data_IF_071327308798
#
_entry.id   IF_071327308798
#
_cell.length_a   1.000
_cell.length_b   1.000
_cell.length_c   1.000
_cell.angle_alpha   90.00
_cell.angle_beta   90.00
_cell.angle_gamma   90.00
#
_symmetry.space_group_name_H-M   'P 1'
#
loop_
_entity.id
_entity.type
_entity.pdbx_description
1 polymer ?
#
# COMPACT_ATOMS: atom_id res chain seq x y z
N UNK A 1 -3.60 0.70 5.76
CA UNK A 1 -5.34 0.61 5.22
C UNK A 1 -6.22 1.20 5.70
N UNK A 2 -6.87 2.43 5.24
CA UNK A 2 -7.45 3.32 5.67
C UNK A 2 -9.41 2.81 5.25
N UNK A 3 -9.78 2.18 6.52
CA UNK A 3 -11.20 1.53 6.52
C UNK A 3 -12.20 2.39 6.62
N UNK A 4 -12.85 2.73 5.96
CA UNK A 4 -14.43 4.20 5.86
C UNK A 4 -15.18 3.10 6.75
N UNK A 5 -15.42 3.08 8.16
CA UNK A 5 -16.62 2.36 8.45
C UNK A 5 -17.70 3.56 9.23
N UNK A 6 -18.71 3.71 8.26
CA UNK A 6 -19.95 5.02 8.44
C UNK A 6 -20.88 3.83 9.45
N UNK A 7 -20.85 4.44 10.69
CA UNK A 7 -21.71 3.89 11.73
C UNK A 7 -23.04 5.08 11.12
N UNK A 8 -23.96 3.97 10.59
CA UNK A 8 -25.86 4.94 11.18
C UNK A 8 -26.36 4.12 12.11
N UNK A 9 -26.55 5.69 12.76
CA UNK A 9 -27.13 5.10 14.27
C UNK A 9 -29.13 4.80 13.69
N UNK A 10 -28.72 3.80 13.43
CA UNK A 10 -30.64 3.40 13.48
C UNK A 10 -31.25 2.59 15.53
N UNK A 11 -31.83 3.67 15.94
CA UNK A 11 -31.99 3.44 17.48
C UNK A 11 -33.11 1.73 17.44
N UNK A 12 -33.07 0.81 17.46
CA UNK A 12 -33.75 0.03 18.26
C UNK A 12 -33.50 -1.35 18.80
N UNK A 13 -33.55 -1.86 19.64
CA UNK A 13 -33.64 -2.57 20.90
C UNK A 13 -32.48 -3.57 20.90
N UNK A 14 -31.52 -3.73 21.62
CA UNK A 14 -30.96 -4.90 22.56
C UNK A 14 -30.85 -6.16 21.63
N UNK A 15 -29.70 -6.68 21.71
CA UNK A 15 -28.50 -8.02 21.63
C UNK A 15 -28.34 -8.09 19.54
N UNK A 16 -27.82 -7.09 19.07
CA UNK A 16 -27.61 -7.60 17.56
C UNK A 16 -25.98 -7.51 18.10
N UNK A 17 -25.47 -9.05 17.47
CA UNK A 17 -24.76 -9.57 16.85
C UNK A 17 -23.41 -9.37 17.31
N UNK A 18 -22.71 -9.42 18.54
CA UNK A 18 -21.31 -9.89 18.35
C UNK A 18 -21.65 -11.76 18.01
N UNK A 19 -22.51 -12.01 17.99
CA UNK A 19 -22.34 -13.55 17.35
C UNK A 19 -22.52 -13.68 16.02
N UNK A 20 -23.16 -12.62 15.16
CA UNK A 20 -23.06 -12.61 13.54
C UNK A 20 -21.54 -12.14 13.40
N UNK A 21 -20.97 -11.39 13.36
CA UNK A 21 -19.23 -10.82 13.64
C UNK A 21 -18.50 -11.85 13.59
N UNK A 22 -18.95 -12.55 15.02
CA UNK A 22 -17.51 -14.13 15.52
C UNK A 22 -18.28 -14.85 14.22
N UNK A 23 -19.26 -15.60 13.77
CA UNK A 23 -19.68 -16.35 12.68
C UNK A 23 -19.06 -16.10 11.72
N UNK A 24 -19.27 -14.59 11.42
CA UNK A 24 -18.57 -13.95 10.08
C UNK A 24 -16.97 -14.40 9.85
N UNK A 25 -16.11 -13.83 11.18
CA UNK A 25 -14.65 -14.20 11.46
C UNK A 25 -14.40 -15.85 11.14
N UNK A 26 -15.16 -16.95 11.76
CA UNK A 26 -15.03 -18.17 11.81
C UNK A 26 -15.33 -18.75 10.49
N UNK A 27 -16.63 -18.04 9.95
CA UNK A 27 -16.27 -19.06 8.46
C UNK A 27 -15.56 -18.05 7.72
N UNK A 28 -14.72 -16.87 7.85
CA UNK A 28 -13.74 -16.09 7.08
C UNK A 28 -12.48 -17.33 7.55
N UNK A 29 -12.35 -17.46 8.95
CA UNK A 29 -11.59 -18.44 9.44
C UNK A 29 -11.22 -19.60 9.25
N UNK A 30 -12.47 -20.75 8.73
CA UNK A 30 -12.52 -21.45 8.08
C UNK A 30 -12.44 -21.60 6.60
N UNK A 31 -13.16 -20.82 5.60
CA UNK A 31 -12.31 -20.51 4.63
C UNK A 31 -10.59 -20.43 4.28
N UNK A 32 -9.95 -19.71 5.16
CA UNK A 32 -8.56 -20.04 5.31
C UNK A 32 -8.23 -21.14 5.20
N UNK A 33 -8.61 -22.19 5.27
CA UNK A 33 -8.09 -24.05 5.40
C UNK A 33 -7.30 -23.83 4.15
N UNK A 34 -5.81 -23.64 3.89
CA UNK A 34 -4.94 -23.98 3.00
C UNK A 34 -5.24 -24.22 1.11
N UNK A 35 -5.85 -23.52 1.15
CA UNK A 35 -5.57 -23.36 -0.45
C UNK A 35 -4.34 -23.41 -0.87
N UNK A 36 -4.09 -24.29 -1.18
CA UNK A 36 -2.41 -24.30 -2.10
C UNK A 36 -2.52 -22.98 -3.34
N UNK A 37 -2.04 -22.09 -3.22
CA UNK A 37 -1.61 -20.70 -4.12
C UNK A 37 -1.28 -21.38 -5.70
N UNK A 38 -1.63 -21.58 -6.51
CA UNK A 38 -1.36 -21.74 -7.86
C UNK A 38 -1.23 -20.41 -8.55
N UNK A 39 0.62 -20.21 -7.91
CA UNK A 39 0.69 -18.54 -8.57
C UNK A 39 0.30 -18.18 -10.13
N UNK A 40 0.67 -19.38 -10.92
CA UNK A 40 -0.08 -19.21 -12.01
C UNK A 40 -1.39 -18.81 -12.19
N UNK A 41 -2.04 -19.59 -11.73
CA UNK A 41 -3.46 -19.29 -11.86
C UNK A 41 -3.96 -18.13 -11.25
N UNK A 42 -3.56 -17.31 -10.18
CA UNK A 42 -3.79 -16.36 -9.69
C UNK A 42 -3.39 -15.20 -10.39
N UNK A 43 -1.71 -15.08 -10.89
CA UNK A 43 -1.39 -14.39 -11.84
C UNK A 43 -2.17 -13.75 -13.07
N UNK A 44 -2.49 -15.13 -13.93
CA UNK A 44 -3.36 -15.01 -14.61
C UNK A 44 -4.91 -14.68 -14.84
N UNK A 45 -5.50 -14.94 -13.85
CA UNK A 45 -6.68 -14.47 -13.42
C UNK A 45 -6.49 -13.17 -12.69
N UNK A 46 -5.81 -12.30 -12.07
CA UNK A 46 -5.26 -11.14 -12.37
C UNK A 46 -5.00 -10.19 -13.49
N UNK A 47 -4.47 -10.99 -14.32
CA UNK A 47 -4.16 -10.18 -15.60
C UNK A 47 -2.10 -9.63 -15.27
N UNK A 48 -1.71 -10.24 -14.79
CA UNK A 48 0.24 -9.76 -14.33
C UNK A 48 0.88 -10.43 -15.60
N UNK A 49 1.88 -9.44 -15.89
CA UNK A 49 2.87 -9.70 -17.01
C UNK A 49 3.74 -10.30 -16.26
N UNK A 50 4.29 -10.37 -14.88
CA UNK A 50 5.40 -10.96 -14.45
C UNK A 50 5.19 -10.98 -13.41
N UNK A 51 6.04 -12.07 -12.43
CA UNK A 51 6.14 -11.85 -11.17
C UNK A 51 7.75 -12.50 -11.40
N UNK A 52 8.54 -11.74 -10.03
CA UNK A 52 9.99 -11.82 -9.94
C UNK A 52 10.26 -12.59 -8.66
N UNK A 53 10.54 -13.15 -8.15
CA UNK A 53 10.87 -13.98 -6.97
C UNK A 53 12.67 -13.84 -6.85
N UNK A 54 13.10 -13.11 -6.06
CA UNK A 54 14.17 -12.21 -5.18
C UNK A 54 14.65 -13.27 -4.09
N UNK A 55 16.10 -13.96 -3.98
CA UNK A 55 16.60 -14.46 -3.29
C UNK A 55 17.53 -14.30 -2.82
N UNK A 56 18.57 -13.93 -1.50
CA UNK A 56 19.69 -13.28 -1.39
C UNK A 56 20.23 -14.04 0.17
N UNK A 57 20.56 -15.27 0.40
CA UNK A 57 20.64 -15.80 1.16
C UNK A 57 22.31 -14.96 1.99
N UNK A 58 22.93 -14.19 1.68
CA UNK A 58 24.36 -13.57 2.24
C UNK A 58 23.34 -12.12 2.68
N UNK A 59 22.53 -11.65 2.77
CA UNK A 59 22.09 -10.07 3.16
C UNK A 59 20.45 -11.20 4.06
N UNK A 60 20.14 -12.73 3.51
CA UNK A 60 18.46 -12.82 4.14
C UNK A 60 17.20 -12.26 3.30
N UNK A 61 17.62 -11.43 2.01
CA UNK A 61 16.51 -11.22 0.96
C UNK A 61 15.82 -12.24 0.91
N UNK A 62 14.33 -11.92 1.16
CA UNK A 62 13.35 -12.46 0.25
C UNK A 62 12.54 -11.35 -0.22
N UNK A 63 12.45 -11.54 -1.73
CA UNK A 63 11.47 -10.29 -2.15
C UNK A 63 10.57 -10.58 -3.08
N UNK A 64 9.68 -10.44 -3.57
CA UNK A 64 8.91 -10.57 -4.88
C UNK A 64 8.09 -9.13 -5.05
N UNK A 65 8.41 -9.38 -6.99
CA UNK A 65 8.45 -7.95 -7.34
C UNK A 65 7.19 -8.49 -8.54
N UNK A 66 6.10 -7.69 -8.71
CA UNK A 66 4.83 -8.11 -9.26
C UNK A 66 4.82 -7.01 -10.52
N UNK A 67 4.87 -7.32 -11.67
CA UNK A 67 4.58 -5.94 -12.49
C UNK A 67 3.10 -6.67 -13.62
N UNK A 68 1.99 -5.59 -12.96
CA UNK A 68 0.74 -6.15 -13.64
C UNK A 68 0.70 -6.09 -14.54
N UNK A 69 1.21 -4.63 -15.24
CA UNK A 69 0.64 -3.99 -16.79
C UNK A 69 1.74 -3.26 -17.04
N UNK A 70 2.07 -2.94 -18.56
CA UNK A 70 3.24 -1.90 -19.05
C UNK A 70 2.64 -1.15 -20.32
N UNK A 71 1.64 -1.43 -20.31
CA UNK A 71 0.19 -0.84 -21.41
C UNK A 71 0.70 0.18 -21.56
N UNK A 72 0.59 1.13 -20.62
CA UNK A 72 0.37 2.91 -19.86
C UNK A 72 2.18 3.23 -20.22
N UNK A 73 2.82 2.23 -19.88
CA UNK A 73 3.96 2.83 -19.49
C UNK A 73 4.83 1.84 -18.81
N UNK A 74 6.16 2.36 -18.05
CA UNK A 74 6.70 1.16 -17.01
C UNK A 74 5.83 1.29 -15.54
N UNK A 75 6.26 -0.14 -15.36
CA UNK A 75 4.98 -0.43 -14.08
C UNK A 75 5.99 0.10 -12.71
N UNK A 76 4.91 1.05 -12.16
CA UNK A 76 5.33 1.85 -11.08
C UNK A 76 4.82 1.20 -9.69
N UNK A 77 5.29 1.50 -8.39
CA UNK A 77 4.69 0.78 -7.51
C UNK A 77 5.79 0.72 -6.67
N UNK A 78 4.93 1.39 -4.49
CA UNK A 78 6.29 0.89 -3.64
C UNK A 78 6.23 0.07 -3.25
N UNK A 79 7.64 -0.42 -2.61
CA UNK A 79 8.34 -1.51 -1.69
C UNK A 79 7.53 -1.62 -0.32
N UNK A 80 6.78 -2.83 0.06
CA UNK A 80 6.56 -3.45 0.84
C UNK A 80 7.23 -3.82 1.89
N UNK A 81 7.97 -3.51 3.32
CA UNK A 81 8.44 -4.26 3.74
C UNK A 81 7.74 -4.79 5.32
N UNK A 82 7.32 -6.25 4.96
CA UNK A 82 6.21 -6.53 5.89
C UNK A 82 6.59 -8.17 6.49
N UNK A 83 6.02 -8.50 7.84
CA UNK A 83 6.11 -9.78 8.13
C UNK A 83 5.38 -10.49 7.56
N UNK A 84 4.69 -11.17 6.57
CA UNK A 84 4.17 -11.89 6.34
C UNK A 84 3.72 -13.02 6.91
N UNK A 85 2.87 -13.59 7.37
CA UNK A 85 2.67 -15.71 7.91
C UNK A 85 2.88 -16.48 7.08
N UNK A 86 2.61 -15.65 6.10
CA UNK A 86 3.30 -17.16 4.59
C UNK A 86 3.86 -16.26 3.41
N UNK A 87 4.73 -16.98 2.98
CA UNK A 87 4.74 -16.81 1.21
C UNK A 87 3.69 -16.48 0.16
N UNK A 88 2.53 -17.61 0.02
CA UNK A 88 1.03 -17.22 0.17
C UNK A 88 0.60 -16.02 0.12
N UNK A 89 0.55 -15.34 1.22
CA UNK A 89 0.17 -13.94 1.56
C UNK A 89 0.82 -12.82 1.11
N UNK A 90 2.04 -12.96 1.05
CA UNK A 90 3.16 -11.75 0.38
C UNK A 90 2.92 -11.81 -0.70
N UNK A 91 2.53 -13.38 -1.85
CA UNK A 91 2.22 -13.24 -3.25
C UNK A 91 0.89 -12.89 -3.39
N UNK A 92 -0.16 -12.93 -2.46
CA UNK A 92 -1.37 -12.22 -2.72
C UNK A 92 -1.47 -11.28 -2.33
N UNK A 93 -1.02 -10.60 -1.61
CA UNK A 93 -0.52 -8.89 -1.55
C UNK A 93 0.41 -8.16 -2.86
N UNK A 94 1.63 -8.66 -3.21
CA UNK A 94 1.62 -8.03 -4.43
C UNK A 94 0.90 -8.45 -5.59
N UNK A 95 0.31 -9.47 -5.84
CA UNK A 95 -0.45 -9.36 -6.99
C UNK A 95 -1.73 -8.85 -6.92
N UNK A 96 -2.75 -8.08 -5.69
CA UNK A 96 -3.28 -7.10 -5.41
C UNK A 96 -3.01 -5.82 -5.77
N UNK A 97 -1.95 -5.40 -5.16
CA UNK A 97 -0.91 -4.11 -4.80
C UNK A 97 -0.84 -3.54 -6.06
N UNK A 98 0.06 -4.52 -7.12
CA UNK A 98 0.42 -3.76 -8.35
C UNK A 98 -0.13 -3.91 -9.54
N UNK A 99 -1.64 -4.48 -9.64
CA UNK A 99 -3.06 -4.02 -9.83
C UNK A 99 -3.38 -3.10 -9.63
N UNK A 100 -3.70 -2.58 -8.36
CA UNK A 100 -4.17 -1.29 -8.12
C UNK A 100 -3.65 -0.53 -8.47
N UNK A 101 -2.05 -0.85 -8.28
CA UNK A 101 -1.16 0.42 -8.99
C UNK A 101 -1.58 0.68 -9.94
N UNK A 102 -1.60 -0.23 -11.36
CA UNK A 102 -2.13 0.10 -12.86
C UNK A 102 -3.58 1.07 -12.79
N UNK A 103 -4.39 0.26 -11.68
CA UNK A 103 -5.48 1.45 -11.92
C UNK A 103 -5.17 2.63 -11.50
N UNK A 104 -4.50 2.56 -10.59
CA UNK A 104 -4.42 3.98 -9.68
C UNK A 104 -3.61 5.33 -10.84
N UNK A 105 -2.87 5.00 -11.24
CA UNK A 105 -1.81 5.14 -12.45
C UNK A 105 -3.02 5.84 -13.63
N UNK A 106 -3.80 4.89 -13.76
CA UNK A 106 -4.74 4.81 -15.00
C UNK A 106 -5.73 6.16 -14.68
N UNK A 107 -6.51 5.74 -13.98
CA UNK A 107 -7.27 6.98 -13.23
C UNK A 107 -6.98 8.42 -13.22
N UNK A 108 -5.19 8.54 -12.56
CA UNK A 108 -4.89 9.54 -12.72
C UNK A 108 -4.01 10.37 -13.85
N UNK A 109 -4.65 9.61 -15.24
CA UNK A 109 -3.68 9.66 -16.39
C UNK A 109 -2.50 10.14 -16.89
N UNK A 110 -1.86 9.11 -16.01
CA UNK A 110 -0.34 8.99 -15.71
C UNK A 110 -0.39 8.03 -16.69
N UNK A 111 1.03 8.09 -17.71
CA UNK A 111 1.63 7.27 -18.83
C UNK A 111 2.37 6.14 -18.17
N UNK A 112 1.73 5.56 -17.51
CA UNK A 112 2.78 4.52 -16.36
C UNK A 112 1.81 3.03 -16.45
N UNK A 113 2.44 2.53 -16.08
CA UNK A 113 1.90 0.83 -15.59
C UNK A 113 1.62 0.62 -14.16
N UNK A 114 1.13 -0.29 -13.87
CA UNK A 114 1.10 -1.03 -12.39
C UNK A 114 2.34 -2.12 -12.28
N UNK A 115 2.97 -1.71 -10.98
CA UNK A 115 3.84 -2.97 -10.37
C UNK A 115 4.04 -2.27 -8.91
N UNK A 116 4.40 -3.54 -8.20
CA UNK A 116 4.57 -3.59 -6.70
C UNK A 116 5.78 -4.35 -6.62
N UNK A 117 6.47 -4.09 -5.04
CA UNK A 117 7.20 -5.14 -4.33
C UNK A 117 7.18 -5.50 -3.46
N UNK A 118 7.43 -6.57 -2.81
CA UNK A 118 7.16 -7.02 -1.22
C UNK A 118 8.02 -7.57 -1.07
N UNK A 119 8.93 -7.12 -0.08
CA UNK A 119 9.89 -7.91 1.15
C UNK A 119 9.60 -8.28 2.17
N UNK A 120 9.75 -9.94 2.70
CA UNK A 120 9.24 -10.89 3.77
C UNK A 120 10.01 -10.56 4.96
N UNK A 121 9.55 -10.14 5.70
CA UNK A 121 10.28 -10.38 7.16
C UNK A 121 9.70 -9.53 7.90
N UNK A 122 11.01 -9.21 9.14
CA UNK A 122 10.58 -8.23 10.27
C UNK A 122 11.39 -6.70 10.22
N UNK A 123 10.79 -5.85 9.40
CA UNK A 123 11.82 -4.80 8.66
C UNK A 123 12.80 -4.10 9.94
N UNK A 124 12.22 -4.50 11.49
CA UNK A 124 13.13 -3.94 12.36
C UNK A 124 14.52 -5.29 12.72
N UNK A 125 15.00 -6.09 12.01
CA UNK A 125 15.69 -7.16 12.19
C UNK A 125 16.72 -7.31 10.98
N UNK A 126 15.81 -6.81 9.98
CA UNK A 126 16.82 -7.18 8.41
C UNK A 126 17.21 -6.27 7.64
N UNK A 127 16.24 -5.22 7.82
CA UNK A 127 16.49 -3.42 7.53
C UNK A 127 17.78 -3.22 7.93
N UNK A 128 18.53 -2.94 6.95
CA UNK A 128 19.57 -2.65 6.61
C UNK A 128 20.56 -2.10 5.30
N UNK A 129 21.53 -1.16 5.06
CA UNK A 129 21.96 -0.75 3.69
C UNK A 129 22.49 -1.78 2.89
N UNK A 130 23.10 -3.13 3.34
CA UNK A 130 23.36 -4.33 2.62
C UNK A 130 22.34 -5.03 1.43
N UNK A 131 21.19 -4.93 2.86
CA UNK A 131 20.31 -5.62 2.44
C UNK A 131 19.50 -4.60 1.14
N UNK A 132 19.17 -3.50 1.47
CA UNK A 132 18.45 -2.70 0.79
C UNK A 132 19.16 -2.42 -0.91
N UNK A 133 20.35 -2.30 -0.39
CA UNK A 133 21.20 -2.01 -2.25
C UNK A 133 21.13 -3.36 -2.51
N UNK A 134 21.14 -4.34 -2.06
CA UNK A 134 21.18 -6.33 -2.67
C UNK A 134 19.39 -5.82 -3.82
N UNK A 135 18.45 -5.64 -2.91
CA UNK A 135 17.22 -5.12 -3.31
C UNK A 135 17.19 -4.18 -4.38
N UNK A 136 17.89 -3.25 -4.39
CA UNK A 136 18.40 -2.29 -5.59
C UNK A 136 18.63 -2.70 -6.84
N UNK A 137 19.82 -3.91 -6.83
CA UNK A 137 20.13 -4.38 -7.93
C UNK A 137 19.36 -5.37 -8.72
N UNK A 138 17.98 -6.05 -7.75
CA UNK A 138 17.30 -6.86 -8.14
C UNK A 138 16.74 -5.97 -9.01
N UNK A 139 16.05 -4.57 -8.80
CA UNK A 139 15.50 -3.80 -9.18
C UNK A 139 15.97 -3.38 -11.06
N UNK A 140 17.23 -3.26 -10.62
CA UNK A 140 18.30 -2.91 -11.37
C UNK A 140 17.91 -3.81 -12.95
N UNK A 141 17.65 -5.37 -12.46
CA UNK A 141 18.26 -6.02 -13.65
C UNK A 141 16.92 -6.43 -14.20
N UNK A 142 15.47 -5.69 -13.96
CA UNK A 142 14.52 -5.24 -14.65
C UNK A 142 14.50 -4.27 -15.78
N UNK A 143 15.97 -3.64 -15.74
CA UNK A 143 16.36 -2.33 -16.90
C UNK A 143 15.10 -1.56 -17.38
N UNK A 144 14.06 -0.95 -15.61
CA UNK A 144 13.19 -0.01 -15.79
C UNK A 144 11.85 -0.54 -16.08
N UNK A 145 11.52 -1.69 -16.56
CA UNK A 145 10.36 -2.29 -16.28
C UNK A 145 9.36 -1.88 -15.25
N UNK A 146 10.35 -1.91 -14.10
CA UNK A 146 9.88 -1.73 -13.14
C UNK A 146 10.65 -0.34 -12.39
N UNK A 147 10.05 0.61 -11.49
CA UNK A 147 10.05 1.46 -10.87
C UNK A 147 9.64 1.69 -9.55
N UNK A 148 10.83 1.10 -8.76
CA UNK A 148 10.53 1.28 -6.74
C UNK A 148 10.26 2.94 -6.27
N UNK A 149 9.11 2.63 -5.01
CA UNK A 149 9.00 3.69 -4.42
C UNK A 149 8.86 3.35 -3.09
N UNK A 150 8.78 4.80 -1.96
CA UNK A 150 7.96 4.31 -0.83
C UNK A 150 6.96 3.40 -0.92
N UNK A 151 7.03 2.54 0.17
CA UNK A 151 5.39 2.26 0.92
C UNK A 151 5.67 1.60 2.58
N UNK A 152 4.68 0.64 3.07
CA UNK A 152 4.69 0.60 4.56
C UNK A 152 6.11 -0.05 4.71
N UNK A 153 6.37 0.86 5.77
CA UNK A 153 7.94 -0.14 6.73
C UNK A 153 9.11 0.60 5.96
N UNK A 154 8.87 1.22 4.70
CA UNK A 154 9.88 2.33 3.79
C UNK A 154 10.23 3.52 4.14
N UNK A 155 11.10 4.04 4.44
CA UNK A 155 11.51 5.58 3.83
C UNK A 155 12.50 5.90 2.69
N UNK A 156 12.40 7.27 2.90
CA UNK A 156 13.17 8.11 1.77
C UNK A 156 14.18 7.64 1.89
N UNK A 157 15.23 7.62 3.56
CA UNK A 157 16.48 7.30 3.64
C UNK A 157 16.88 5.62 2.95
N UNK A 158 15.27 5.01 3.04
CA UNK A 158 15.85 3.88 2.16
C UNK A 158 15.98 3.50 0.63
N UNK A 159 14.84 4.54 0.05
CA UNK A 159 14.99 4.57 -1.07
C UNK A 159 16.85 5.53 -1.78
N UNK A 160 17.13 5.89 -0.82
CA UNK A 160 18.62 6.18 -0.93
C UNK A 160 19.48 5.09 -1.54
N UNK A 161 19.21 4.29 -0.43
CA UNK A 161 20.24 3.20 -0.51
C UNK A 161 20.02 2.21 -1.19
N UNK A 162 18.66 1.95 -2.02
CA UNK A 162 18.19 1.73 -3.05
C UNK A 162 19.13 2.06 -4.65
N UNK A 163 18.75 3.47 -4.23
CA UNK A 163 19.05 4.23 -5.14
C UNK A 163 20.79 4.52 -5.75
N UNK A 164 21.67 3.85 -4.98
CA UNK A 164 23.27 3.80 -5.00
C UNK A 164 22.69 2.29 -6.31
N UNK A 165 21.97 1.97 -6.33
CA UNK A 165 22.30 0.56 -7.24
C UNK A 165 21.12 0.40 -8.71
N UNK A 166 20.22 1.34 -8.54
CA UNK A 166 19.79 1.67 -9.75
C UNK A 166 18.96 2.82 -9.93
N UNK A 167 18.58 3.56 -11.01
CA UNK A 167 18.14 4.96 -11.32
C UNK A 167 16.63 4.69 -11.39
N UNK A 168 16.12 3.19 -11.23
CA UNK A 168 14.71 2.84 -11.47
C UNK A 168 14.22 3.13 -9.94
N UNK A 169 14.15 4.16 -9.35
CA UNK A 169 13.48 4.34 -8.32
C UNK A 169 12.91 6.21 -7.83
N UNK A 170 12.19 6.30 -7.37
CA UNK A 170 11.81 7.43 -6.91
C UNK A 170 11.68 7.64 -5.30
N UNK A 171 11.07 8.99 -4.79
CA UNK A 171 10.86 8.97 -3.43
C UNK A 171 12.59 9.11 -2.88
N UNK A 172 13.36 9.52 -3.71
CA UNK A 172 14.55 9.96 -3.20
C UNK A 172 14.75 11.38 -2.16
N UNK A 173 15.89 11.52 -1.42
CA UNK A 173 15.16 13.18 -0.16
C UNK A 173 15.22 14.00 -1.66
N UNK A 174 15.04 15.13 -1.21
CA UNK A 174 14.66 16.36 -1.79
C UNK A 174 15.90 17.53 -2.44
N UNK A 175 17.05 16.81 -1.00
CA UNK A 175 18.54 17.49 -1.08
C UNK A 175 19.03 16.80 -2.60
N UNK A 176 18.93 15.87 -3.04
CA UNK A 176 19.49 14.71 -3.89
C UNK A 176 18.49 15.14 -5.42
N UNK A 177 17.91 15.99 -5.20
CA UNK A 177 16.85 16.23 -6.68
C UNK A 177 15.37 14.83 -6.77
N UNK A 178 15.15 14.51 -5.54
CA UNK A 178 14.08 13.70 -5.33
C UNK A 178 12.52 14.67 -5.06
N UNK A 179 11.69 13.60 -5.12
CA UNK A 179 10.52 13.98 -4.85
C UNK A 179 10.11 13.72 -3.23
N UNK A 180 10.47 13.47 -2.47
CA UNK A 180 10.90 13.40 -0.73
C UNK A 180 9.71 12.52 -0.46
N UNK A 181 9.00 12.66 1.04
CA UNK A 181 8.60 11.70 1.36
C UNK A 181 6.92 12.13 0.90
N UNK A 182 5.72 10.78 0.09
CA UNK A 182 4.29 10.85 -0.37
C UNK A 182 3.43 11.57 0.79
N UNK A 183 3.85 10.88 2.08
CA UNK A 183 3.04 11.08 2.98
C UNK A 183 1.84 12.64 3.17
N UNK A 184 2.24 13.57 3.23
CA UNK A 184 1.88 15.11 3.16
C UNK A 184 0.27 15.02 1.85
N UNK A 185 1.36 15.11 0.78
CA UNK A 185 0.14 14.46 -0.73
C UNK A 185 -0.48 13.56 -0.47
N UNK A 186 -0.11 11.99 0.14
CA UNK A 186 -1.22 10.98 -0.11
C UNK A 186 -1.98 11.52 1.16
N UNK A 187 -2.07 12.36 2.11
CA UNK A 187 -2.87 12.52 3.49
C UNK A 187 -4.08 13.65 2.43
N UNK A 188 -3.32 14.59 1.51
CA UNK A 188 -4.09 15.42 1.27
C UNK A 188 -5.42 14.96 0.43
N UNK A 189 -4.81 14.24 -0.65
CA UNK A 189 -5.38 13.22 -1.40
C UNK A 189 -6.65 12.02 -0.88
N UNK A 190 -6.53 11.69 0.21
CA UNK A 190 -7.55 11.17 1.02
C UNK A 190 -8.69 12.15 1.60
N UNK A 191 -8.16 13.67 2.10
CA UNK A 191 -8.63 14.37 2.52
C UNK A 191 -9.92 15.04 1.33
N UNK A 192 -9.02 15.36 0.27
CA UNK A 192 -10.18 15.32 -1.15
C UNK A 192 -11.18 14.38 -1.39
N UNK A 193 -10.16 13.13 -1.52
CA UNK A 193 -11.66 11.48 -1.10
C UNK A 193 -12.87 11.91 0.01
N UNK A 194 -12.60 12.22 1.18
CA UNK A 194 -13.49 12.36 2.39
C UNK A 194 -14.95 13.42 1.83
N UNK A 195 -13.87 14.58 1.62
CA UNK A 195 -15.05 16.00 0.67
C UNK A 195 -15.73 15.27 -0.12
N UNK A 196 -15.28 14.77 -1.07
CA UNK A 196 -16.29 14.11 -2.37
C UNK A 196 -17.40 13.43 -1.87
N UNK A 197 -16.73 12.03 -1.21
CA UNK A 197 -17.52 11.21 -0.06
C UNK A 197 -18.93 11.79 0.66
N UNK A 198 -18.04 13.26 1.92
CA UNK A 198 -19.34 13.95 2.01
C UNK A 198 -19.94 14.62 1.57
N UNK A 199 -19.78 15.36 -0.29
CA UNK A 199 -20.61 15.64 -0.95
C UNK A 199 -21.85 14.50 -1.34
N UNK A 200 -21.44 13.53 -1.68
CA UNK A 200 -22.19 12.75 -2.37
C UNK A 200 -23.24 12.01 -1.13
N UNK A 201 -22.80 11.72 0.15
CA UNK A 201 -23.33 11.34 1.22
C UNK A 201 -24.60 12.72 2.20
N UNK A 202 -23.67 13.88 2.33
CA UNK A 202 -24.29 14.98 2.72
C UNK A 202 -25.15 16.01 2.02
N UNK A 203 -24.92 16.20 0.58
CA UNK A 203 -25.07 16.78 -0.16
C UNK A 203 -24.14 18.38 -0.04
N UNK A 204 -23.29 17.90 0.79
CA UNK A 204 -21.92 19.32 1.36
C UNK A 204 -21.10 18.40 1.46
N UNK A 205 -19.97 19.37 0.43
CA UNK A 205 -18.52 18.83 1.07
C UNK A 205 -17.30 19.33 2.16
N UNK A 206 -17.94 20.25 3.03
CA UNK A 206 -17.91 20.66 4.55
C UNK A 206 -17.69 18.97 5.37
N UNK A 207 -16.69 19.15 6.09
CA UNK A 207 -15.92 18.43 7.23
C UNK A 207 -16.58 19.07 8.85
N UNK A 208 -16.30 20.23 8.66
CA UNK A 208 -16.93 21.22 9.94
C UNK A 208 -17.96 20.55 10.92
N UNK A 209 -17.47 20.26 11.83
CA UNK A 209 -18.16 19.59 13.27
C UNK A 209 -18.27 18.26 12.94
N UNK A 210 -17.94 17.81 11.65
CA UNK A 210 -18.26 16.36 11.65
C UNK A 210 -17.52 15.58 12.65
N UNK A 211 -17.86 14.71 13.02
CA UNK A 211 -17.53 13.17 13.92
C UNK A 211 -16.93 12.42 12.87
N UNK A 212 -15.26 12.16 13.09
CA UNK A 212 -14.43 11.63 12.26
C UNK A 212 -13.02 10.78 13.05
N UNK A 213 -13.46 9.57 12.81
CA UNK A 213 -12.61 8.59 13.30
C UNK A 213 -11.10 8.32 12.90
N UNK A 214 -9.85 8.22 13.18
CA UNK A 214 -8.76 8.64 11.92
C UNK A 214 -8.38 6.51 12.66
N UNK A 215 -8.10 5.78 12.32
CA UNK A 215 -7.44 4.52 13.20
C UNK A 215 -5.71 4.74 12.23
N UNK A 216 -4.80 4.92 13.11
CA UNK A 216 -3.67 4.77 12.99
C UNK A 216 -2.87 6.60 12.63
N UNK A 217 -1.85 6.97 13.64
CA UNK A 217 -1.59 8.18 13.32
C UNK A 217 -0.49 7.78 13.18
N UNK A 218 0.06 7.44 12.06
CA UNK A 218 1.41 7.32 11.74
C UNK A 218 1.58 8.41 10.56
N UNK A 219 2.61 8.55 9.51
CA UNK A 219 3.02 9.72 8.47
C UNK A 219 2.12 10.10 7.65
N UNK A 220 0.89 9.22 7.08
CA UNK A 220 -0.31 9.84 6.42
C UNK A 220 -0.94 10.10 7.58
N UNK A 221 -1.30 9.43 8.65
CA UNK A 221 -2.53 9.84 8.96
C UNK A 221 -2.39 11.23 9.81
N UNK A 222 -1.02 11.50 10.23
CA UNK A 222 -0.73 13.04 11.51
C UNK A 222 -1.07 13.46 10.39
N UNK A 223 -0.87 14.13 8.95
CA UNK A 223 -1.13 14.65 8.22
C UNK A 223 -2.70 15.28 7.42
N UNK A 224 -3.18 13.71 7.37
CA UNK A 224 -5.02 13.95 7.26
C UNK A 224 -5.44 14.75 8.78
N UNK A 225 -5.23 14.20 10.03
CA UNK A 225 -5.33 14.68 10.98
C UNK A 225 -5.17 16.46 11.08
N UNK A 226 -4.44 16.88 10.37
CA UNK A 226 -4.10 18.59 10.02
C UNK A 226 -4.74 18.82 9.77
N UNK A 227 -5.48 18.60 8.88
CA UNK A 227 -6.51 18.97 7.74
C UNK A 227 -7.53 18.69 8.15
N UNK A 228 -8.04 17.99 8.82
CA UNK A 228 -9.38 17.92 9.47
C UNK A 228 -9.48 18.52 10.75
N UNK A 229 -8.56 18.73 11.47
CA UNK A 229 -8.53 19.94 12.39
C UNK A 229 -8.45 21.43 12.00
N UNK A 230 -7.74 21.53 10.86
CA UNK A 230 -8.14 23.00 10.43
C UNK A 230 -9.62 23.38 9.59
N UNK A 231 -10.37 22.23 9.32
CA UNK A 231 -11.68 22.30 9.01
C UNK A 231 -12.23 22.72 10.03
N UNK A 232 -11.90 22.54 11.34
CA UNK A 232 -12.80 22.53 12.70
C UNK A 232 -13.69 20.85 12.53
N UNK A 233 -12.80 19.68 11.97
CA UNK A 233 -13.48 18.43 12.06
C UNK A 233 -13.59 17.73 13.52
N UNK A 234 -14.29 17.19 14.02
CA UNK A 234 -14.53 16.58 15.29
C UNK A 234 -13.69 14.99 15.38
N UNK A 235 -12.30 15.16 15.57
CA UNK A 235 -11.73 14.06 15.31
C UNK A 235 -11.55 12.91 16.50
N UNK A 236 -11.34 12.18 15.95
CA UNK A 236 -10.86 10.86 17.43
C UNK A 236 -10.32 9.89 16.33
N UNK A 237 -9.14 9.32 17.55
CA UNK A 237 -7.92 8.79 17.02
C UNK A 237 -7.99 7.47 17.92
#
# INVERSE_FOLDING_TARGET
MVTFAAVAKNRSRGKYKVNYVMNVMEEIKAEEQVRSVSIFKEAASLGHEQLVFCNDEATGLKAIIGVHNTVLGPALGGTRFWNYASEEEAVIDVLRLSRGMTYKAAVSGLNLGGGKAVIIGDPKKLKNEAFLRRFGKFVNNLNGKYITAEDMNMSTNDMEYIGMETKHVTGLPVEIGGSGDPSPVTAYGVYMGMKAAAKKAFGSDSLTGKKISVQGVGQVGMHLVEYLAKENAQVFI
#
